data_IF_673849624917
#
_entry.id   IF_673849624917
#
_cell.length_a   1.000
_cell.length_b   1.000
_cell.length_c   1.000
_cell.angle_alpha   90.00
_cell.angle_beta   90.00
_cell.angle_gamma   90.00
#
_symmetry.space_group_name_H-M   'P 1'
#
loop_
_entity.id
_entity.type
_entity.pdbx_description
1 polymer ?
#
# COMPACT_ATOMS: atom_id res chain seq x y z
N UNK A 1 17.80 17.82 5.56
CA UNK A 1 18.12 17.14 6.62
C UNK A 1 18.79 15.37 6.02
N UNK A 2 19.34 14.97 6.76
CA UNK A 2 19.84 13.62 6.06
C UNK A 2 18.50 13.10 6.34
N UNK A 3 17.61 13.04 6.57
CA UNK A 3 16.54 11.95 6.08
C UNK A 3 15.46 12.15 5.03
N UNK A 4 15.67 13.86 4.81
CA UNK A 4 15.33 13.44 3.04
C UNK A 4 16.03 13.07 2.19
N UNK A 5 17.14 13.59 2.57
CA UNK A 5 18.64 12.91 1.72
C UNK A 5 18.19 11.25 1.83
N UNK A 6 18.02 10.55 2.53
CA UNK A 6 18.10 9.20 2.71
C UNK A 6 16.97 8.40 1.78
N UNK A 7 15.52 9.00 2.24
CA UNK A 7 14.16 8.70 1.30
C UNK A 7 14.55 9.01 -0.02
N UNK A 8 14.84 10.33 -0.31
CA UNK A 8 14.87 10.56 -1.76
C UNK A 8 15.89 9.51 -2.76
N UNK A 9 17.23 9.48 -2.30
CA UNK A 9 18.23 8.37 -3.08
C UNK A 9 16.98 7.04 -3.12
N UNK A 10 16.57 6.63 -1.82
CA UNK A 10 16.60 5.05 -1.84
C UNK A 10 15.16 5.19 -2.65
N UNK A 11 14.10 6.11 -2.78
CA UNK A 11 13.26 6.07 -3.68
C UNK A 11 13.67 5.92 -5.05
N UNK A 12 14.49 7.07 -5.52
CA UNK A 12 15.48 6.96 -6.60
C UNK A 12 16.05 5.67 -7.25
N UNK A 13 16.83 5.08 -6.49
CA UNK A 13 16.83 3.54 -6.74
C UNK A 13 15.76 2.92 -7.04
N UNK A 14 14.77 2.37 -6.36
CA UNK A 14 13.75 1.68 -6.50
C UNK A 14 12.98 2.14 -7.45
N UNK A 15 13.10 3.58 -8.07
CA UNK A 15 12.18 3.76 -9.03
C UNK A 15 12.76 3.68 -10.33
N UNK A 16 13.99 3.65 -10.42
CA UNK A 16 15.64 3.48 -10.99
C UNK A 16 15.21 1.85 -11.55
N UNK A 17 15.00 1.01 -10.60
CA UNK A 17 14.45 -0.81 -10.85
C UNK A 17 12.99 -0.62 -11.45
N UNK A 18 12.38 0.30 -11.29
CA UNK A 18 11.13 0.21 -12.09
C UNK A 18 11.39 0.21 -13.30
N UNK A 19 12.05 1.73 -13.37
CA UNK A 19 12.25 1.74 -14.96
C UNK A 19 13.12 1.22 -16.03
N UNK A 20 13.81 0.31 -15.18
CA UNK A 20 14.80 -0.67 -16.18
C UNK A 20 13.71 -1.68 -16.32
N UNK A 21 12.68 -1.93 -15.46
CA UNK A 21 11.73 -3.42 -16.17
C UNK A 21 11.08 -2.81 -17.08
N UNK A 22 10.28 -1.42 -17.24
CA UNK A 22 9.67 -1.23 -18.24
C UNK A 22 10.38 -0.86 -19.75
N UNK A 23 11.76 -0.91 -19.16
CA UNK A 23 12.32 -0.72 -21.01
C UNK A 23 12.72 -2.40 -21.07
N UNK A 24 13.18 -3.13 -20.06
CA UNK A 24 13.56 -4.49 -20.13
C UNK A 24 13.06 -5.62 -19.18
N UNK A 25 12.03 -6.07 -18.91
CA UNK A 25 11.23 -7.06 -18.11
C UNK A 25 12.35 -7.94 -17.77
N UNK A 26 12.61 -7.61 -16.23
CA UNK A 26 13.43 -7.98 -15.16
C UNK A 26 13.06 -9.19 -14.58
N UNK A 27 13.59 -10.00 -14.32
CA UNK A 27 13.11 -11.18 -13.40
C UNK A 27 13.04 -10.88 -11.99
N UNK A 28 12.29 -11.68 -11.28
CA UNK A 28 11.41 -11.02 -9.89
C UNK A 28 12.63 -10.61 -8.74
N UNK A 29 13.57 -11.47 -8.66
CA UNK A 29 15.11 -11.52 -7.63
C UNK A 29 15.28 -10.34 -7.84
N UNK A 30 15.94 -9.89 -9.46
CA UNK A 30 16.04 -8.38 -9.22
C UNK A 30 15.81 -7.35 -9.09
N UNK A 31 13.66 -7.32 -9.41
CA UNK A 31 13.06 -6.62 -8.60
C UNK A 31 13.55 -6.36 -6.70
N UNK A 32 13.62 -7.17 -6.30
CA UNK A 32 13.73 -7.58 -5.49
C UNK A 32 14.67 -7.15 -4.85
N UNK A 33 16.04 -7.34 -5.33
CA UNK A 33 17.38 -7.06 -5.06
C UNK A 33 17.45 -5.21 -5.42
N UNK A 34 17.20 -4.56 -5.80
CA UNK A 34 16.65 -2.98 -5.97
C UNK A 34 16.00 -2.34 -4.79
N UNK A 35 14.87 -3.11 -4.27
CA UNK A 35 13.97 -3.09 -3.49
C UNK A 35 14.77 -3.32 -2.22
N UNK A 36 15.46 -3.91 -1.88
CA UNK A 36 16.64 -4.42 -1.01
C UNK A 36 17.22 -3.38 -0.55
N UNK A 37 17.88 -2.68 -1.81
CA UNK A 37 19.00 -1.43 -1.67
C UNK A 37 18.31 -0.50 -1.35
N UNK A 38 17.33 -0.44 -1.71
CA UNK A 38 16.33 0.76 -1.52
C UNK A 38 16.39 0.83 0.21
N UNK A 39 15.78 -0.06 1.09
CA UNK A 39 15.85 -0.28 2.04
C UNK A 39 16.95 -0.06 3.19
N UNK A 40 17.73 -0.97 2.53
CA UNK A 40 19.55 -0.79 3.04
C UNK A 40 20.10 0.78 2.94
N UNK A 41 19.69 1.71 2.45
CA UNK A 41 19.97 2.89 2.06
C UNK A 41 18.92 3.79 3.11
N UNK A 42 17.69 3.20 3.49
CA UNK A 42 16.38 3.93 4.44
C UNK A 42 17.49 3.60 6.13
N UNK A 43 18.17 2.57 6.41
CA UNK A 43 18.81 1.87 7.64
C UNK A 43 19.84 2.42 7.55
N UNK A 44 20.94 3.03 6.53
CA UNK A 44 22.17 4.06 6.52
C UNK A 44 21.61 5.38 7.49
N UNK A 45 20.19 6.10 7.01
CA UNK A 45 20.13 6.95 7.39
C UNK A 45 18.98 6.69 8.69
N UNK A 46 18.96 6.24 9.41
CA UNK A 46 18.71 5.60 10.65
C UNK A 46 16.57 5.10 10.51
N UNK A 47 16.48 5.17 9.00
CA UNK A 47 14.77 5.07 9.17
C UNK A 47 14.82 3.67 9.23
N UNK A 48 13.52 3.41 10.03
CA UNK A 48 12.60 1.90 10.36
C UNK A 48 11.73 1.93 11.26
N UNK A 49 11.09 1.20 11.52
CA UNK A 49 9.82 0.71 12.01
C UNK A 49 10.26 1.02 13.46
N UNK A 50 9.84 1.43 14.30
CA UNK A 50 9.76 1.96 15.93
C UNK A 50 9.08 1.54 17.03
N UNK A 51 9.04 -0.27 17.12
CA UNK A 51 8.03 -1.30 17.80
C UNK A 51 8.92 -1.16 19.33
N UNK A 52 8.53 -1.44 20.00
CA UNK A 52 9.32 -2.44 21.73
C UNK A 52 9.62 -2.98 21.55
N UNK A 53 10.46 -3.83 20.02
CA UNK A 53 11.31 -4.97 20.10
C UNK A 53 12.71 -4.81 19.71
N UNK A 54 13.76 -5.90 19.92
CA UNK A 54 15.02 -5.12 19.40
C UNK A 54 15.18 -4.79 18.43
N UNK A 55 16.36 -4.38 17.94
CA UNK A 55 16.95 -3.34 16.64
C UNK A 55 16.85 -4.26 15.68
N UNK A 56 17.08 -5.63 15.42
CA UNK A 56 16.69 -6.79 14.39
C UNK A 56 15.58 -6.55 13.71
N UNK A 57 14.69 -7.05 14.89
CA UNK A 57 13.24 -7.24 14.74
C UNK A 57 12.83 -6.25 13.73
N UNK A 58 13.27 -4.60 14.51
CA UNK A 58 12.56 -3.84 13.38
C UNK A 58 12.97 -3.79 12.45
N UNK A 59 14.28 -3.80 11.63
CA UNK A 59 14.98 -3.83 10.75
C UNK A 59 14.32 -4.75 10.14
N UNK A 60 13.98 -6.17 10.45
CA UNK A 60 13.32 -7.19 9.53
C UNK A 60 11.51 -7.32 9.24
N UNK A 61 11.05 -6.62 10.13
CA UNK A 61 9.80 -5.89 10.13
C UNK A 61 9.55 -4.42 8.83
N UNK A 62 10.37 -3.51 9.02
CA UNK A 62 11.28 -2.61 7.95
C UNK A 62 11.15 -2.81 6.65
N UNK A 63 11.98 -4.38 6.55
CA UNK A 63 12.12 -5.10 5.01
C UNK A 63 11.36 -5.84 4.50
N UNK A 64 10.04 -6.47 5.54
CA UNK A 64 8.74 -6.81 5.20
C UNK A 64 7.56 -5.85 4.41
N UNK A 65 7.52 -4.59 5.33
CA UNK A 65 6.71 -3.78 5.14
C UNK A 65 6.95 -2.89 3.65
N UNK A 66 8.19 -2.44 3.74
CA UNK A 66 8.76 -1.98 2.31
C UNK A 66 8.70 -3.25 0.86
N UNK A 67 9.04 -4.43 0.98
CA UNK A 67 8.95 -4.92 0.02
C UNK A 67 7.29 -5.19 -0.01
N UNK A 68 6.74 -5.62 0.99
CA UNK A 68 5.27 -5.94 1.33
C UNK A 68 4.23 -4.82 -0.01
N UNK A 69 4.59 -3.56 0.46
CA UNK A 69 3.91 -2.56 0.11
C UNK A 69 4.30 -1.47 -1.60
N UNK A 70 5.52 -2.14 -1.42
CA UNK A 70 6.07 -1.78 -3.23
C UNK A 70 5.41 -3.03 -4.31
N UNK A 71 5.62 -3.91 -3.22
CA UNK A 71 4.76 -4.75 -4.44
C UNK A 71 3.43 -5.48 -4.62
N UNK A 72 2.51 -4.70 -2.81
CA UNK A 72 1.04 -4.12 -2.80
C UNK A 72 0.59 -3.50 -4.05
N UNK A 73 1.59 -2.09 -4.45
CA UNK A 73 1.22 -1.33 -5.12
C UNK A 73 1.70 -1.70 -6.28
N UNK A 74 2.60 -2.58 -6.65
CA UNK A 74 2.62 -2.81 -7.92
C UNK A 74 1.64 -3.49 -8.87
N UNK A 75 0.91 -4.74 -7.90
CA UNK A 75 0.07 -5.77 -7.94
C UNK A 75 -1.16 -4.71 -8.25
N UNK A 76 -1.89 -3.38 -7.53
CA UNK A 76 -2.58 -3.06 -7.69
C UNK A 76 -3.12 -1.97 -8.82
N UNK A 77 -1.68 -1.93 -9.29
CA UNK A 77 -1.58 -1.30 -10.74
C UNK A 77 -2.16 -2.05 -11.97
N UNK A 78 -3.54 -2.71 -11.82
CA UNK A 78 -4.32 -3.33 -12.36
C UNK A 78 -5.19 -2.71 -13.33
N UNK A 79 -6.03 -1.53 -12.94
CA UNK A 79 -7.51 -0.75 -13.44
C UNK A 79 -6.60 0.57 -13.57
N UNK A 80 -7.51 1.60 -14.59
CA UNK A 80 -7.03 2.83 -14.81
C UNK A 80 -7.85 3.87 -13.33
N UNK A 81 -6.70 4.32 -12.94
CA UNK A 81 -7.71 5.14 -11.97
C UNK A 81 -7.15 4.88 -10.62
N UNK A 82 -6.78 3.29 -10.65
CA UNK A 82 -6.65 2.82 -9.31
C UNK A 82 -6.16 2.94 -8.64
N UNK A 83 -4.77 3.12 -8.74
CA UNK A 83 -3.57 3.30 -7.95
C UNK A 83 -3.27 4.57 -7.22
N UNK A 84 -3.43 5.42 -8.49
CA UNK A 84 -3.31 6.81 -8.06
C UNK A 84 -4.13 7.01 -6.93
N UNK A 85 -5.66 6.75 -7.66
CA UNK A 85 -7.08 7.33 -6.28
C UNK A 85 -6.65 6.85 -5.24
N UNK A 86 -6.27 5.39 -5.20
CA UNK A 86 -6.01 5.24 -4.03
C UNK A 86 -4.69 5.12 -2.97
N UNK A 87 -3.82 6.11 -3.60
CA UNK A 87 -3.02 6.65 -3.44
C UNK A 87 -3.24 7.72 -2.78
N UNK A 88 -4.11 8.73 -3.63
CA UNK A 88 -4.69 10.31 -3.17
C UNK A 88 -5.29 9.77 -1.94
N UNK A 89 -6.09 8.62 -1.79
CA UNK A 89 -7.00 8.90 -0.57
C UNK A 89 -6.46 9.03 0.92
N UNK A 90 -4.99 7.69 0.68
CA UNK A 90 -4.35 7.50 1.70
C UNK A 90 -3.17 8.23 2.11
N UNK A 91 -3.08 9.32 1.14
CA UNK A 91 -2.31 10.42 1.52
C UNK A 91 -2.77 11.53 2.30
N UNK A 92 -4.30 12.04 1.68
CA UNK A 92 -5.01 12.62 2.56
C UNK A 92 -5.00 12.39 3.83
N UNK A 93 -5.08 10.95 4.40
CA UNK A 93 -5.25 11.34 5.28
C UNK A 93 -3.98 10.51 6.74
N UNK A 94 -2.95 10.53 5.66
CA UNK A 94 -0.60 10.79 6.15
C UNK A 94 -1.06 12.07 6.21
N UNK A 95 -1.66 13.22 5.42
CA UNK A 95 -1.71 14.69 5.56
C UNK A 95 -2.43 15.19 7.32
N UNK A 96 -3.58 14.85 7.15
CA UNK A 96 -4.22 14.94 8.42
C UNK A 96 -3.62 14.41 9.44
N UNK A 97 -3.19 13.08 9.58
CA UNK A 97 -2.71 12.66 10.80
C UNK A 97 -0.85 13.52 11.20
N UNK A 98 -0.49 14.00 9.91
CA UNK A 98 0.85 14.32 10.29
C UNK A 98 0.65 15.36 10.74
N UNK A 99 -0.12 16.29 9.78
CA UNK A 99 -0.62 17.53 10.51
C UNK A 99 -0.99 17.98 12.12
N UNK A 100 -1.81 16.93 12.68
CA UNK A 100 -2.48 16.84 13.66
C UNK A 100 -1.06 16.71 15.03
N UNK A 101 -0.30 15.64 14.75
CA UNK A 101 1.01 15.60 14.89
C UNK A 101 2.20 16.38 15.05
N UNK A 102 1.99 17.26 14.28
CA UNK A 102 3.20 18.30 13.95
C UNK A 102 4.20 17.76 13.16
N UNK A 103 4.09 17.00 12.55
CA UNK A 103 5.34 16.15 11.57
C UNK A 103 5.58 16.66 10.24
N UNK A 104 5.70 17.66 10.57
CA UNK A 104 6.29 18.54 9.05
C UNK A 104 6.47 18.10 7.84
N UNK A 105 8.15 16.88 8.25
CA UNK A 105 7.96 16.12 7.19
C UNK A 105 7.38 15.41 6.68
N UNK A 106 6.36 14.43 7.51
CA UNK A 106 5.68 13.78 6.90
C UNK A 106 4.77 14.17 6.02
N UNK A 107 3.74 15.94 6.32
CA UNK A 107 3.07 15.79 5.82
C UNK A 107 3.08 16.90 4.57
N UNK A 108 4.86 17.17 4.58
CA UNK A 108 5.27 18.08 2.91
C UNK A 108 5.16 16.46 2.27
N UNK A 109 5.43 15.13 2.60
CA UNK A 109 5.88 14.40 1.49
C UNK A 109 4.54 13.60 1.28
N UNK A 110 3.54 13.35 2.14
CA UNK A 110 1.89 13.72 2.16
C UNK A 110 1.34 14.31 0.98
N UNK A 111 1.46 15.51 1.22
CA UNK A 111 0.98 16.98 0.53
C UNK A 111 1.76 16.56 -0.58
N UNK A 112 2.79 16.49 -1.49
CA UNK A 112 3.47 16.14 -2.47
C UNK A 112 2.81 15.43 -3.25
N UNK A 113 2.51 13.98 -2.68
CA UNK A 113 2.38 13.14 -3.11
C UNK A 113 0.57 13.32 -3.99
N UNK A 114 0.25 13.92 -2.63
CA UNK A 114 -1.32 13.88 -2.65
C UNK A 114 -1.44 15.06 -4.19
N UNK A 115 -0.74 15.93 -4.52
CA UNK A 115 -0.66 16.51 -5.60
C UNK A 115 -0.20 15.85 -6.83
N UNK A 116 0.73 15.40 -6.51
CA UNK A 116 0.97 14.11 -7.86
C UNK A 116 -0.18 13.27 -8.36
N UNK A 117 -0.56 12.25 -7.50
CA UNK A 117 -1.76 11.48 -7.67
C UNK A 117 -2.82 12.32 -8.45
N UNK A 118 -3.49 13.40 -7.56
CA UNK A 118 -4.04 14.00 -8.22
C UNK A 118 -4.30 14.83 -9.62
N UNK A 119 -2.97 14.82 -9.91
CA UNK A 119 -2.51 15.72 -11.41
C UNK A 119 -2.29 14.38 -11.82
N UNK A 120 -2.04 13.38 -12.16
CA UNK A 120 -1.30 12.01 -12.55
C UNK A 120 -3.08 11.67 -12.56
N UNK A 121 -4.28 11.21 -11.93
CA UNK A 121 -5.15 11.04 -12.12
C UNK A 121 -6.31 11.74 -13.15
N UNK A 122 -5.85 13.29 -13.20
CA UNK A 122 -6.69 13.88 -14.35
C UNK A 122 -6.24 13.26 -15.90
N UNK A 123 -5.58 12.35 -15.76
CA UNK A 123 -5.37 11.80 -17.14
C UNK A 123 -4.91 10.36 -17.23
N UNK A 124 -5.10 9.58 -15.89
CA UNK A 124 -5.30 8.18 -15.78
C UNK A 124 -6.83 7.92 -15.43
N UNK A 125 -7.57 8.56 -14.83
CA UNK A 125 -8.73 8.26 -14.17
C UNK A 125 -9.78 7.68 -15.77
N UNK A 126 -10.45 6.37 -15.35
CA UNK A 126 -11.21 6.10 -16.41
C UNK A 126 -11.81 6.41 -17.47
N UNK A 127 -11.46 6.78 -18.86
CA UNK A 127 -10.72 5.62 -20.08
C UNK A 127 -9.14 6.77 -19.21
N UNK A 128 -8.39 6.02 -19.04
CA UNK A 128 -6.84 6.47 -19.16
C UNK A 128 -6.35 6.80 -20.60
N UNK A 129 -5.13 7.87 -20.23
CA UNK A 129 -4.49 8.46 -21.44
C UNK A 129 -3.02 8.38 -21.46
N UNK A 130 -2.97 7.77 -19.74
CA UNK A 130 -1.69 8.05 -19.45
C UNK A 130 -1.48 6.66 -18.47
N UNK A 131 -0.67 5.72 -18.24
CA UNK A 131 -0.21 4.55 -17.50
C UNK A 131 1.13 5.07 -16.51
N UNK A 132 1.29 4.33 -15.20
CA UNK A 132 2.47 4.81 -14.18
C UNK A 132 3.26 3.66 -14.51
N UNK A 133 2.75 2.63 -15.45
CA UNK A 133 4.60 1.65 -15.22
C UNK A 133 4.93 1.48 -13.97
N UNK A 134 6.10 0.30 -13.66
CA UNK A 134 6.56 -0.24 -12.78
C UNK A 134 8.00 0.88 -12.59
N UNK A 135 7.83 1.96 -12.95
CA UNK A 135 8.35 2.40 -12.57
C UNK A 135 7.98 3.79 -11.94
N UNK A 136 6.18 4.24 -11.85
CA UNK A 136 5.53 4.93 -10.90
C UNK A 136 4.82 3.88 -10.26
N UNK A 137 4.83 2.63 -10.33
CA UNK A 137 3.85 1.62 -8.97
C UNK A 137 4.99 1.81 -7.78
N UNK A 138 6.64 1.14 -8.22
CA UNK A 138 7.23 1.25 -7.42
C UNK A 138 7.74 2.59 -6.33
N UNK A 139 7.95 3.62 -7.03
CA UNK A 139 8.33 4.66 -6.36
C UNK A 139 7.15 5.15 -5.54
N UNK A 140 5.43 5.17 -5.90
CA UNK A 140 4.57 5.32 -5.06
C UNK A 140 4.79 3.83 -3.88
N UNK A 141 4.41 3.19 -4.15
CA UNK A 141 4.75 2.13 -3.32
C UNK A 141 6.19 2.36 -2.15
N UNK A 142 7.15 2.54 -2.47
CA UNK A 142 8.27 2.63 -1.69
C UNK A 142 7.72 3.86 -0.76
N UNK A 143 7.92 5.34 -1.48
CA UNK A 143 7.32 6.53 -1.02
C UNK A 143 6.20 6.62 0.29
N UNK A 144 5.33 5.91 -0.13
CA UNK A 144 4.04 5.34 0.54
C UNK A 144 4.44 4.68 1.89
N UNK A 145 5.36 3.21 1.51
CA UNK A 145 5.74 2.62 2.62
C UNK A 145 6.50 3.39 3.87
N UNK A 146 7.68 4.68 3.55
CA UNK A 146 8.17 5.62 4.06
C UNK A 146 7.38 6.53 4.91
N UNK A 147 6.62 6.85 4.38
CA UNK A 147 5.53 7.87 4.74
C UNK A 147 4.93 7.07 6.16
N UNK A 148 4.29 5.37 5.86
CA UNK A 148 3.89 4.76 7.24
C UNK A 148 4.74 4.65 8.46
N UNK A 149 6.35 4.31 7.68
CA UNK A 149 7.36 3.70 8.90
C UNK A 149 7.26 5.53 9.59
N UNK A 150 7.34 6.27 9.19
CA UNK A 150 7.60 7.45 9.50
C UNK A 150 6.34 8.40 10.48
N UNK A 151 5.44 7.86 10.21
CA UNK A 151 3.89 8.11 10.80
C UNK A 151 4.60 8.07 12.45
N UNK A 152 4.41 9.34 13.29
CA UNK A 152 4.39 9.06 14.90
C UNK A 152 3.29 9.61 15.27
N UNK A 153 2.94 8.62 16.88
CA UNK A 153 1.83 9.30 17.43
C UNK A 153 2.15 9.18 19.02
N UNK A 154 2.74 10.53 19.11
CA UNK A 154 3.55 10.70 20.45
C UNK A 154 2.48 10.93 21.73
N UNK A 155 1.41 10.61 21.57
CA UNK A 155 0.48 10.94 22.73
C UNK A 155 -0.80 10.08 22.80
N UNK A 156 -0.16 8.31 22.09
CA UNK A 156 -0.54 7.01 22.10
C UNK A 156 0.52 6.32 22.47
N UNK A 157 0.27 5.24 22.47
CA UNK A 157 1.21 3.74 22.71
C UNK A 157 1.39 3.26 21.89
N UNK A 158 2.46 2.89 21.52
CA UNK A 158 2.75 2.02 19.99
C UNK A 158 2.12 0.65 20.20
N UNK A 159 1.46 -0.10 21.21
CA UNK A 159 0.77 -1.00 21.25
C UNK A 159 -0.23 -0.97 20.86
N UNK A 160 -1.14 0.35 20.22
CA UNK A 160 -2.16 0.59 19.34
C UNK A 160 -1.96 1.29 17.94
N UNK A 161 -1.11 1.98 18.40
CA UNK A 161 -0.88 3.12 16.91
C UNK A 161 0.00 2.22 15.75
N UNK A 162 0.10 1.08 16.09
CA UNK A 162 1.00 0.44 14.85
C UNK A 162 -0.20 -0.38 13.80
N UNK A 163 -1.28 -0.09 14.13
CA UNK A 163 -2.43 -0.75 13.72
C UNK A 163 -2.70 0.48 12.53
N UNK A 164 -2.56 1.51 12.80
CA UNK A 164 -2.72 3.04 11.78
C UNK A 164 -2.67 2.57 10.44
N UNK A 165 -0.88 2.22 10.22
CA UNK A 165 -0.58 2.06 9.22
C UNK A 165 -0.87 1.06 8.46
N UNK A 166 -1.35 -0.43 9.13
CA UNK A 166 -1.95 -1.17 8.65
C UNK A 166 -3.19 -0.82 7.87
N UNK A 167 -4.22 -0.39 8.73
CA UNK A 167 -5.26 0.23 7.74
C UNK A 167 -5.24 1.49 6.86
N UNK A 168 -4.39 2.22 6.98
CA UNK A 168 -4.00 3.45 6.00
C UNK A 168 -3.60 2.45 4.76
N UNK A 169 -2.86 1.29 4.49
CA UNK A 169 -2.82 0.60 3.87
C UNK A 169 -3.18 -0.98 3.82
N UNK A 170 -4.22 -1.34 4.49
CA UNK A 170 -5.28 -2.28 4.18
C UNK A 170 -6.02 -2.86 3.09
N UNK A 171 -5.92 -1.61 1.90
CA UNK A 171 -6.56 -2.46 0.79
C UNK A 171 -5.83 -3.13 -0.02
N UNK A 172 -4.12 -2.21 -0.12
CA UNK A 172 -3.36 -2.70 -0.86
C UNK A 172 -2.52 -4.54 -0.19
N UNK A 173 -2.60 -4.38 1.00
CA UNK A 173 -2.61 -5.57 1.68
C UNK A 173 -3.19 -7.10 1.48
N UNK A 174 -4.74 -6.62 1.53
CA UNK A 174 -6.10 -7.04 1.25
C UNK A 174 -5.77 -7.72 -0.19
N UNK A 175 -5.46 -6.88 -1.14
CA UNK A 175 -5.56 -6.90 -2.65
C UNK A 175 -4.61 -7.93 -2.72
N UNK A 176 -3.13 -8.11 -2.54
CA UNK A 176 -2.15 -8.86 -2.42
C UNK A 176 -2.66 -10.14 -1.70
N UNK A 177 -2.94 -10.21 -0.61
CA UNK A 177 -2.92 -11.43 -0.15
C UNK A 177 -4.16 -11.92 -0.70
N UNK A 178 -4.99 -11.77 -0.91
CA UNK A 178 -6.30 -12.29 -1.69
C UNK A 178 -5.68 -12.80 -2.73
N UNK A 179 -5.07 -12.02 -3.97
CA UNK A 179 -3.92 -13.02 -4.84
C UNK A 179 -3.46 -13.79 -4.54
N UNK A 180 -2.19 -13.48 -3.85
CA UNK A 180 -1.63 -14.46 -3.55
C UNK A 180 -2.04 -16.14 -3.07
N UNK A 181 -3.28 -15.86 -1.98
CA UNK A 181 -4.00 -16.99 -1.59
C UNK A 181 -4.65 -17.42 -2.83
N UNK A 182 -5.33 -17.10 -3.46
CA UNK A 182 -6.13 -17.60 -4.60
C UNK A 182 -5.06 -18.23 -5.81
N UNK A 183 -4.12 -17.76 -5.80
CA UNK A 183 -3.01 -18.18 -7.00
C UNK A 183 -2.47 -19.61 -6.06
N UNK A 184 -2.13 -19.48 -5.15
CA UNK A 184 -1.69 -20.73 -4.23
C UNK A 184 -2.45 -21.50 -4.34
N UNK A 185 -3.90 -21.37 -4.11
CA UNK A 185 -4.92 -22.55 -3.98
C UNK A 185 -5.48 -23.56 -5.64
N UNK A 186 -4.71 -22.33 -6.47
CA UNK A 186 -5.19 -22.90 -7.30
C UNK A 186 -3.78 -24.04 -8.26
N UNK A 187 -2.23 -23.99 -7.36
CA UNK A 187 -1.28 -24.37 -7.57
C UNK A 187 -0.46 -23.57 -8.54
N UNK A 188 -0.78 -22.47 -9.00
CA UNK A 188 0.08 -20.94 -9.55
C UNK A 188 1.31 -20.50 -8.53
N UNK A 189 2.02 -19.56 -9.10
CA UNK A 189 3.09 -18.52 -8.49
C UNK A 189 2.31 -17.85 -8.09
N UNK A 190 2.75 -17.14 -7.30
CA UNK A 190 2.00 -15.73 -6.93
C UNK A 190 2.48 -14.46 -7.85
N UNK A 191 3.72 -14.79 -8.74
CA UNK A 191 4.12 -13.81 -9.88
C UNK A 191 3.03 -13.81 -11.51
N UNK A 192 2.50 -14.67 -11.31
CA UNK A 192 1.86 -15.30 -11.86
C UNK A 192 0.42 -14.36 -12.82
N UNK A 193 0.99 -13.36 -13.78
CA UNK A 193 0.22 -12.68 -14.31
C UNK A 193 -1.42 -13.03 -14.40
N UNK A 194 -2.40 -12.42 -14.35
CA UNK A 194 -3.80 -12.65 -14.00
C UNK A 194 -5.05 -11.33 -13.96
N UNK A 195 -6.10 -12.02 -14.11
CA UNK A 195 -7.36 -10.56 -13.80
C UNK A 195 -7.91 -11.27 -12.26
N UNK A 196 -7.43 -11.62 -10.97
CA UNK A 196 -8.11 -12.11 -10.30
C UNK A 196 -7.63 -10.97 -9.16
N UNK A 197 -7.10 -9.82 -9.35
CA UNK A 197 -7.55 -8.92 -8.28
C UNK A 197 -9.09 -8.29 -7.70
N UNK A 198 -9.10 -7.95 -6.65
CA UNK A 198 -10.39 -7.43 -6.31
C UNK A 198 -11.47 -6.63 -6.98
N UNK A 199 -10.61 -5.79 -7.73
CA UNK A 199 -10.89 -4.77 -8.97
C UNK A 199 -11.57 -5.63 -9.90
N UNK A 200 -10.57 -6.45 -10.86
CA UNK A 200 -11.53 -7.19 -11.66
C UNK A 200 -12.90 -8.46 -11.34
N UNK A 201 -12.36 -8.40 -9.76
CA UNK A 201 -13.68 -9.51 -9.18
C UNK A 201 -14.64 -8.57 -9.23
N UNK A 202 -14.75 -7.46 -8.85
CA UNK A 202 -15.82 -6.38 -8.96
C UNK A 202 -16.64 -6.17 -9.92
N UNK A 203 -15.60 -6.47 -10.90
CA UNK A 203 -15.97 -6.31 -12.36
C UNK A 203 -16.99 -7.11 -13.17
N UNK A 204 -16.47 -9.03 -12.61
CA UNK A 204 -17.07 -9.68 -12.96
C UNK A 204 -18.45 -10.11 -12.41
N UNK A 205 -18.36 -9.32 -10.81
CA UNK A 205 -19.78 -9.06 -10.10
C UNK A 205 -20.83 -8.29 -10.71
N UNK A 206 -20.58 -7.74 -12.15
CA UNK A 206 -21.35 -6.92 -12.81
C UNK A 206 -21.04 -5.06 -12.80
N UNK A 207 -20.47 -5.00 -11.61
CA UNK A 207 -19.94 -3.22 -11.83
C UNK A 207 -19.34 -3.02 -12.89
N UNK A 208 -19.17 -1.62 -13.12
CA UNK A 208 -18.53 -1.21 -14.28
C UNK A 208 -17.10 -0.83 -13.58
N UNK A 209 -15.79 -1.17 -14.78
CA UNK A 209 -14.29 -0.06 -13.91
C UNK A 209 -14.43 0.84 -13.22
N UNK A 210 -15.53 1.81 -13.60
CA UNK A 210 -15.29 2.81 -12.78
C UNK A 210 -15.77 2.74 -10.79
N UNK A 211 -17.29 1.98 -11.18
CA UNK A 211 -17.58 1.68 -10.10
C UNK A 211 -17.39 0.93 -9.56
N UNK A 212 -16.51 -0.23 -9.90
CA UNK A 212 -14.92 -1.05 -9.11
C UNK A 212 -14.04 -0.35 -8.50
N UNK A 213 -13.69 0.57 -9.24
CA UNK A 213 -12.42 1.66 -8.63
C UNK A 213 -12.95 3.00 -7.70
N UNK A 214 -14.67 3.35 -7.65
CA UNK A 214 -15.12 3.82 -6.36
C UNK A 214 -15.38 3.27 -5.43
N UNK A 215 -15.95 2.28 -5.31
CA UNK A 215 -15.66 1.23 -4.59
C UNK A 215 -14.82 1.03 -3.41
N UNK A 216 -13.27 0.68 -4.05
CA UNK A 216 -12.21 0.72 -3.46
C UNK A 216 -11.90 1.88 -2.90
N UNK A 217 -12.33 2.96 -3.77
CA UNK A 217 -11.99 4.14 -3.06
C UNK A 217 -12.75 4.36 -1.84
N UNK A 218 -13.70 4.33 -1.60
CA UNK A 218 -14.77 4.59 -0.68
C UNK A 218 -14.04 3.32 0.76
N UNK A 219 -14.03 1.99 0.43
CA UNK A 219 -13.12 1.23 1.26
C UNK A 219 -11.72 2.05 1.86
N UNK A 220 -11.15 2.51 0.99
CA UNK A 220 -9.73 2.67 1.58
C UNK A 220 -10.17 3.76 2.26
N UNK A 221 -11.20 4.95 2.52
CA UNK A 221 -11.50 5.86 2.93
C UNK A 221 -12.38 5.64 4.56
N UNK A 222 -13.00 4.17 4.48
CA UNK A 222 -13.18 3.74 5.18
C UNK A 222 -12.25 3.23 6.60
N UNK A 223 -11.47 2.73 5.99
CA UNK A 223 -9.91 2.02 6.57
C UNK A 223 -9.10 3.15 7.16
N UNK A 224 -9.32 4.58 6.68
CA UNK A 224 -8.29 5.62 6.03
C UNK A 224 -9.25 6.43 7.65
N UNK A 225 -10.36 6.39 8.47
CA UNK A 225 -11.53 6.89 8.94
C UNK A 225 -11.20 5.79 10.16
N UNK A 226 -11.17 4.49 10.60
CA UNK A 226 -10.45 3.92 11.15
C UNK A 226 -9.27 3.66 12.21
N UNK A 227 -8.68 4.31 10.98
CA UNK A 227 -7.24 4.54 11.31
C UNK A 227 -6.95 6.05 12.28
N UNK A 228 -7.49 6.95 11.52
CA UNK A 228 -7.56 8.38 12.54
C UNK A 228 -8.33 8.14 13.64
N UNK A 229 -9.69 7.28 13.68
CA UNK A 229 -10.25 6.76 15.21
C UNK A 229 -9.31 6.58 15.65
N UNK A 230 -8.03 5.00 15.39
CA UNK A 230 -7.37 4.66 16.11
C UNK A 230 -5.92 5.26 16.76
N UNK A 231 -5.67 6.46 16.51
CA UNK A 231 -4.80 7.32 16.54
C UNK A 231 -5.36 8.26 18.33
N UNK A 232 -6.23 8.59 18.61
CA UNK A 232 -6.98 8.91 19.66
C UNK A 232 -7.65 7.88 20.81
N UNK A 233 -7.47 6.46 20.35
CA UNK A 233 -8.01 5.28 20.84
C UNK A 233 -7.47 4.89 22.21
N UNK A 234 -8.18 4.22 23.18
CA UNK A 234 -7.30 3.47 24.29
C UNK A 234 -6.86 2.22 23.52
N UNK A 235 -6.42 1.21 24.34
CA UNK A 235 -5.43 -0.01 23.56
C UNK A 235 -6.72 -0.90 23.16
N UNK A 236 -7.96 -1.02 23.88
CA UNK A 236 -8.31 -1.93 24.17
C UNK A 236 -9.87 -1.38 23.04
N UNK A 237 -10.09 -0.26 22.74
CA UNK A 237 -10.74 0.32 21.29
C UNK A 237 -10.10 0.02 20.42
N UNK A 238 -8.22 0.14 20.05
CA UNK A 238 -8.02 0.03 19.24
C UNK A 238 -7.80 -1.33 18.45
N UNK A 239 -7.68 -2.25 19.72
CA UNK A 239 -7.66 -3.79 19.18
C UNK A 239 -9.21 -3.79 18.87
N UNK A 240 -10.40 -3.42 19.12
CA UNK A 240 -11.44 -3.93 18.44
C UNK A 240 -11.69 -4.03 17.22
N UNK A 241 -11.67 -2.30 16.94
CA UNK A 241 -11.45 -1.55 15.67
C UNK A 241 -10.64 -2.39 14.51
N UNK A 242 -9.46 -2.99 15.10
CA UNK A 242 -8.23 -4.26 14.13
C UNK A 242 -8.67 -5.29 13.71
N UNK A 243 -9.30 -5.93 14.98
CA UNK A 243 -10.14 -7.28 15.35
C UNK A 243 -11.18 -6.98 13.93
N UNK A 244 -11.79 -5.99 14.33
CA UNK A 244 -13.01 -5.92 13.03
C UNK A 244 -12.69 -6.12 12.03
N UNK A 245 -11.56 -5.29 11.70
CA UNK A 245 -10.91 -4.41 10.10
C UNK A 245 -11.04 -6.58 9.50
N UNK A 246 -9.68 -6.91 10.42
CA UNK A 246 -9.42 -8.01 10.10
C UNK A 246 -10.59 -9.16 9.35
N UNK A 247 -11.56 -9.71 10.63
CA UNK A 247 -12.76 -10.16 10.88
C UNK A 247 -13.54 -9.75 9.43
N UNK A 248 -13.58 -8.74 8.87
CA UNK A 248 -14.15 -8.41 7.77
C UNK A 248 -13.55 -8.77 6.17
N UNK A 249 -12.34 -8.57 6.80
CA UNK A 249 -11.47 -8.78 5.53
C UNK A 249 -11.19 -10.05 5.42
N UNK A 250 -10.78 -11.35 6.18
CA UNK A 250 -11.41 -12.77 6.45
C UNK A 250 -12.67 -13.20 5.56
N UNK A 251 -13.99 -12.19 6.22
CA UNK A 251 -14.92 -12.87 5.34
C UNK A 251 -15.11 -12.32 4.07
N UNK A 252 -14.68 -10.90 3.50
CA UNK A 252 -14.66 -10.66 1.89
C UNK A 252 -13.43 -11.44 1.59
N UNK A 253 -12.03 -12.03 1.51
CA UNK A 253 -11.19 -13.13 1.36
C UNK A 253 -12.12 -14.25 0.86
N UNK A 254 -13.44 -14.79 1.94
CA UNK A 254 -13.73 -15.84 1.97
C UNK A 254 -14.67 -16.08 0.98
N UNK A 255 -15.37 -14.98 0.67
CA UNK A 255 -16.48 -14.86 0.45
C UNK A 255 -16.03 -14.30 -1.58
N UNK A 256 -15.21 -13.67 -1.71
CA UNK A 256 -14.32 -13.49 -2.76
C UNK A 256 -14.05 -14.75 -3.88
N UNK A 257 -13.47 -15.52 -2.83
CA UNK A 257 -12.84 -17.08 -3.09
C UNK A 257 -13.72 -17.85 -3.36
N UNK A 258 -14.62 -18.13 -3.02
CA UNK A 258 -16.59 -18.32 -3.44
C UNK A 258 -16.83 -18.12 -4.01
N UNK A 259 -16.87 -16.69 -4.91
CA UNK A 259 -17.64 -16.26 -6.20
C UNK A 259 -16.63 -16.83 -7.38
N UNK A 260 -15.54 -16.58 -7.10
CA UNK A 260 -14.13 -16.95 -8.06
C UNK A 260 -14.15 -18.49 -8.37
N UNK A 261 -14.33 -19.51 -7.73
CA UNK A 261 -14.97 -20.63 -7.93
C UNK A 261 -16.09 -21.27 -8.97
N UNK A 262 -17.00 -20.56 -8.27
CA UNK A 262 -18.41 -20.99 -8.53
C UNK A 262 -18.35 -20.27 -10.21
N UNK A 263 -17.71 -18.75 -11.03
CA UNK A 263 -17.32 -18.67 -12.03
C UNK A 263 -16.50 -19.33 -12.87
N UNK A 264 -15.78 -19.97 -12.08
CA UNK A 264 -14.71 -21.50 -13.17
C UNK A 264 -15.28 -22.25 -13.75
N UNK A 265 -16.80 -22.83 -12.92
CA UNK A 265 -17.68 -24.05 -13.14
C UNK A 265 -18.88 -23.66 -14.34
N UNK A 266 -18.65 -22.57 -14.82
CA UNK A 266 -19.85 -22.07 -15.87
C UNK A 266 -19.40 -21.03 -17.03
#
# INVERSE_FOLDING_TARGET
EPTVIGVLLATTVVSLTGLIDDYRPLPAWAKLAGQVLGVVILATFGIRVRLPLPTALNYAITLLWVLGLVNAINFLDNMDGLTAGLAAVTTSFTLLLALGNGQFLVAALSAALLGACLGFLRYNFPPARIFMGDVGSHFLGFLLAVIGIQLRFPDNSNFVTWIVPVLLFGLPIFDMTLVVVSRLRRGLSPNTAGRDHTSHRLVRLGFSPREAVLILYLVSGILGMMALYVTEATIVEGYVVGGIAAALALAALAWLERQWKESEKT
#
